data_IF_704840453517
#
_entry.id   IF_704840453517
#
_cell.length_a   1.000
_cell.length_b   1.000
_cell.length_c   1.000
_cell.angle_alpha   90.00
_cell.angle_beta   90.00
_cell.angle_gamma   90.00
#
_symmetry.space_group_name_H-M   'P 1'
#
loop_
_entity.id
_entity.type
_entity.pdbx_description
1 polymer ?
#
# COMPACT_ATOMS: atom_id res chain seq x y z
N UNK A 1 21.33 -11.68 4.02
CA UNK A 1 21.79 -10.51 4.40
C UNK A 1 20.71 -9.74 4.29
N UNK A 2 20.12 -8.93 5.25
CA UNK A 2 19.00 -8.38 6.12
C UNK A 2 18.73 -7.34 5.12
N UNK A 3 17.92 -6.57 4.95
CA UNK A 3 17.38 -5.20 4.07
C UNK A 3 18.34 -4.16 4.82
N UNK A 4 18.12 -4.07 6.27
CA UNK A 4 19.19 -3.08 7.25
C UNK A 4 20.63 -3.22 6.83
N UNK A 5 21.39 -4.07 6.85
CA UNK A 5 22.52 -4.56 6.21
C UNK A 5 22.61 -3.89 4.78
N UNK A 6 21.76 -4.28 3.82
CA UNK A 6 22.12 -3.30 2.42
C UNK A 6 22.43 -2.08 2.62
N UNK A 7 21.04 -1.88 3.27
CA UNK A 7 20.95 0.20 3.67
C UNK A 7 21.93 0.65 4.09
N UNK A 8 22.70 0.07 4.90
CA UNK A 8 23.67 1.04 6.52
C UNK A 8 24.80 0.52 5.11
N UNK A 9 25.15 -0.47 4.61
CA UNK A 9 26.24 -0.98 3.76
C UNK A 9 26.78 0.29 2.67
N UNK A 10 25.17 0.95 2.24
CA UNK A 10 25.42 1.48 0.79
C UNK A 10 25.65 3.24 1.58
N UNK A 11 24.85 3.27 2.44
CA UNK A 11 24.78 4.94 3.52
C UNK A 11 26.01 4.95 3.60
N UNK A 12 26.84 3.78 4.61
CA UNK A 12 28.36 4.08 5.18
C UNK A 12 28.97 4.14 4.08
N UNK A 13 29.25 3.51 2.49
CA UNK A 13 29.93 3.91 2.15
C UNK A 13 29.70 5.35 1.48
N UNK A 14 28.58 5.51 0.84
CA UNK A 14 28.02 6.92 0.08
C UNK A 14 28.93 8.15 1.40
N UNK A 15 28.64 7.72 2.47
CA UNK A 15 29.35 8.55 3.46
C UNK A 15 30.64 8.82 3.74
N UNK A 16 31.55 7.65 3.73
CA UNK A 16 32.67 7.48 3.81
C UNK A 16 33.63 8.12 2.14
N UNK A 17 32.70 8.20 1.28
CA UNK A 17 33.54 8.22 0.08
C UNK A 17 33.50 9.98 0.36
N UNK A 18 32.16 10.34 0.78
CA UNK A 18 32.07 12.29 0.71
C UNK A 18 33.07 12.41 1.61
N UNK A 19 33.38 11.88 2.70
CA UNK A 19 34.50 12.51 3.46
C UNK A 19 35.72 12.44 3.11
N UNK A 20 36.38 11.21 2.23
CA UNK A 20 37.81 11.29 2.19
C UNK A 20 37.57 11.40 0.52
N UNK A 21 36.63 12.15 -0.18
CA UNK A 21 37.02 13.12 -1.76
C UNK A 21 37.26 11.99 -2.85
N UNK A 22 37.90 10.18 -2.08
CA UNK A 22 38.88 9.80 -2.97
C UNK A 22 38.05 8.40 -3.93
N UNK A 23 37.93 8.94 -4.97
CA UNK A 23 37.03 8.08 -5.89
C UNK A 23 37.48 6.40 -5.75
N UNK A 24 38.67 6.31 -5.58
CA UNK A 24 39.65 4.82 -5.10
C UNK A 24 39.65 4.11 -4.03
N UNK A 25 39.06 4.90 -3.12
CA UNK A 25 38.16 3.70 -1.90
C UNK A 25 37.61 3.28 -1.79
N UNK A 26 36.68 3.50 -2.72
CA UNK A 26 35.35 2.71 -3.25
C UNK A 26 35.27 1.41 -3.98
N UNK A 27 36.78 1.34 -4.22
CA UNK A 27 37.09 -0.15 -4.92
C UNK A 27 37.40 -1.09 -4.39
N UNK A 28 37.47 -1.24 -2.95
CA UNK A 28 37.64 -2.34 -2.02
C UNK A 28 37.07 -2.97 -1.74
N UNK A 29 35.33 -3.04 -2.34
CA UNK A 29 34.68 -3.80 -1.42
C UNK A 29 33.39 -4.11 -2.56
N UNK A 30 33.54 -5.86 -2.63
CA UNK A 30 31.93 -5.93 -3.56
C UNK A 30 31.84 -6.02 -4.21
N UNK A 31 31.77 -6.46 -5.54
CA UNK A 31 31.66 -5.97 -7.28
C UNK A 31 30.04 -5.33 -7.30
N UNK A 32 29.05 -5.91 -6.66
CA UNK A 32 27.95 -5.15 -6.18
C UNK A 32 27.84 -3.98 -5.58
N UNK A 33 28.41 -3.93 -4.87
CA UNK A 33 28.55 -3.06 -3.89
C UNK A 33 28.91 -1.36 -4.59
N UNK A 34 29.83 -2.04 -5.31
CA UNK A 34 30.95 -0.53 -5.87
C UNK A 34 30.07 -0.04 -7.16
N UNK A 35 29.30 -1.00 -7.64
CA UNK A 35 28.56 -0.35 -9.07
C UNK A 35 27.31 0.43 -8.37
N UNK A 36 26.63 0.39 -7.47
CA UNK A 36 25.73 1.09 -7.32
C UNK A 36 26.56 2.10 -6.21
N UNK A 37 27.21 2.18 -5.69
CA UNK A 37 28.30 3.42 -5.38
C UNK A 37 28.43 4.29 -6.45
N UNK A 38 28.94 3.56 -8.00
CA UNK A 38 29.47 4.19 -8.83
C UNK A 38 28.24 5.13 -9.40
N UNK A 39 26.42 4.71 -9.52
CA UNK A 39 25.65 5.12 -10.13
C UNK A 39 25.11 6.20 -8.93
N UNK A 40 25.40 6.27 -7.68
CA UNK A 40 24.92 7.18 -6.79
C UNK A 40 25.97 8.74 -7.16
N UNK A 41 27.33 8.57 -7.02
CA UNK A 41 28.56 9.23 -6.85
C UNK A 41 28.25 10.35 -8.38
N UNK A 42 28.13 9.37 -9.47
CA UNK A 42 27.45 9.88 -11.03
C UNK A 42 26.50 10.63 -10.97
N UNK A 43 25.34 10.08 -9.69
CA UNK A 43 24.33 11.51 -10.10
C UNK A 43 24.69 12.57 -8.97
N UNK A 44 25.00 12.23 -7.87
CA UNK A 44 25.59 13.04 -6.98
C UNK A 44 26.69 13.98 -8.09
N UNK A 45 27.68 14.18 -9.15
CA UNK A 45 28.00 14.70 -10.13
C UNK A 45 27.25 15.77 -11.21
N UNK A 46 26.42 14.65 -11.68
CA UNK A 46 25.63 15.25 -12.91
C UNK A 46 24.09 15.57 -12.28
N UNK A 47 23.60 15.36 -11.42
CA UNK A 47 22.31 15.45 -11.00
C UNK A 47 21.80 15.34 -9.25
N UNK A 48 22.82 16.88 -8.63
CA UNK A 48 22.92 16.65 -7.38
C UNK A 48 21.45 16.76 -6.42
N UNK A 49 20.44 17.52 -6.80
CA UNK A 49 18.95 18.10 -6.72
C UNK A 49 18.73 16.14 -6.54
N UNK A 50 18.85 15.10 -7.43
CA UNK A 50 18.43 14.03 -7.15
C UNK A 50 19.11 12.81 -6.68
N UNK A 51 19.82 13.25 -6.57
CA UNK A 51 21.08 12.66 -5.57
C UNK A 51 20.67 13.02 -3.91
N UNK A 52 20.44 14.22 -3.53
CA UNK A 52 19.64 14.44 -2.21
C UNK A 52 18.58 14.12 -2.03
N UNK A 53 18.02 14.10 -3.13
CA UNK A 53 16.38 13.41 -2.95
C UNK A 53 16.61 11.79 -2.74
N UNK A 54 17.18 10.75 -3.24
CA UNK A 54 17.35 9.76 -3.05
C UNK A 54 17.80 9.83 -1.80
N UNK A 55 19.31 10.26 -1.20
CA UNK A 55 19.66 10.24 0.07
C UNK A 55 18.59 10.44 1.10
N UNK A 56 17.60 11.18 1.09
CA UNK A 56 16.82 11.58 2.28
C UNK A 56 15.72 10.56 2.28
N UNK A 57 15.26 9.72 0.85
CA UNK A 57 14.35 8.54 0.81
C UNK A 57 15.34 7.60 1.81
N UNK A 58 16.64 7.17 1.12
CA UNK A 58 17.52 6.29 1.83
C UNK A 58 17.19 6.47 3.44
N UNK A 59 17.86 6.91 3.73
CA UNK A 59 17.59 7.47 5.45
C UNK A 59 16.32 7.46 6.11
N UNK A 60 15.13 7.80 5.42
CA UNK A 60 14.03 7.52 5.71
C UNK A 60 13.66 6.10 6.05
N UNK A 61 13.88 5.60 4.62
CA UNK A 61 13.99 3.86 4.47
C UNK A 61 14.72 3.05 5.72
N UNK A 62 16.12 3.81 5.83
CA UNK A 62 16.92 2.99 7.13
C UNK A 62 16.12 3.21 8.70
N UNK A 63 15.80 4.54 8.77
CA UNK A 63 15.19 4.74 9.83
C UNK A 63 13.66 4.36 10.33
N UNK A 64 12.69 3.92 9.04
CA UNK A 64 11.60 2.82 8.97
C UNK A 64 11.71 1.62 9.40
N UNK A 65 13.31 0.88 9.10
CA UNK A 65 13.11 -0.71 9.02
C UNK A 65 13.75 -0.90 10.33
N UNK A 66 14.64 0.27 10.80
CA UNK A 66 14.98 0.20 12.32
C UNK A 66 14.27 0.27 13.37
N UNK A 67 13.52 0.59 12.98
CA UNK A 67 12.54 1.54 14.37
C UNK A 67 10.88 0.22 14.22
N UNK A 68 10.83 -0.52 12.71
CA UNK A 68 9.75 -1.12 12.40
C UNK A 68 8.41 -0.88 12.26
N UNK A 69 8.91 0.80 11.51
CA UNK A 69 7.89 1.75 11.09
C UNK A 69 7.29 2.12 10.13
N UNK A 70 6.38 1.74 9.19
CA UNK A 70 6.26 2.39 7.85
C UNK A 70 5.96 3.45 8.46
N UNK A 71 6.33 4.10 7.10
CA UNK A 71 6.75 5.46 6.61
C UNK A 71 5.79 5.72 5.19
N UNK A 72 4.58 6.45 5.60
CA UNK A 72 3.53 7.28 4.41
C UNK A 72 4.90 8.13 3.08
N UNK A 73 4.44 8.00 2.12
CA UNK A 73 4.69 8.88 0.99
C UNK A 73 4.85 10.35 0.91
N UNK A 74 3.56 11.00 1.69
CA UNK A 74 3.24 12.26 2.13
C UNK A 74 4.26 12.61 3.94
N UNK A 75 4.83 11.38 4.77
CA UNK A 75 5.26 12.28 5.07
C UNK A 75 7.26 12.46 4.95
N UNK A 76 7.63 11.65 3.60
CA UNK A 76 8.83 11.90 2.82
C UNK A 76 8.32 12.76 2.51
N UNK A 77 7.39 13.45 1.83
CA UNK A 77 7.01 14.67 1.42
C UNK A 77 7.59 15.96 2.14
N UNK A 78 6.66 15.54 3.04
CA UNK A 78 6.56 16.81 4.01
C UNK A 78 8.03 16.67 5.13
N UNK A 79 8.90 15.50 4.96
CA UNK A 79 10.26 16.38 5.83
C UNK A 79 10.82 17.23 5.04
N UNK A 80 10.89 17.47 3.58
CA UNK A 80 11.61 18.47 2.98
C UNK A 80 10.47 18.91 1.80
N UNK A 81 9.87 20.06 1.97
CA UNK A 81 8.97 20.51 0.56
C UNK A 81 9.74 20.75 -0.38
N UNK A 82 10.81 21.67 -0.07
CA UNK A 82 11.67 22.87 -0.69
C UNK A 82 12.28 21.69 -1.61
N UNK A 83 12.59 20.65 -1.30
CA UNK A 83 13.26 19.77 -1.64
C UNK A 83 12.87 18.76 -3.35
N UNK A 84 11.76 18.52 -2.31
CA UNK A 84 10.56 17.35 -3.26
C UNK A 84 9.72 18.35 -3.84
N UNK A 85 9.29 19.09 -3.77
CA UNK A 85 8.27 20.07 -4.74
C UNK A 85 6.98 19.47 -5.20
N UNK A 86 6.95 18.07 -5.45
CA UNK A 86 5.64 17.28 -5.70
C UNK A 86 5.87 16.05 -5.42
N UNK A 87 4.90 15.52 -4.86
CA UNK A 87 5.00 14.09 -4.21
C UNK A 87 4.87 13.02 -4.84
N UNK A 88 4.70 13.43 -6.67
CA UNK A 88 4.86 12.34 -7.68
C UNK A 88 6.08 12.10 -7.92
N UNK A 89 7.38 12.83 -7.38
CA UNK A 89 8.46 13.04 -7.62
C UNK A 89 8.90 11.50 -6.74
N UNK A 90 8.38 11.35 -5.54
CA UNK A 90 8.73 10.20 -4.96
C UNK A 90 8.67 9.06 -5.30
N UNK A 91 7.77 8.41 -5.85
CA UNK A 91 7.72 7.09 -7.10
C UNK A 91 8.57 6.58 -7.26
N UNK A 92 9.29 7.53 -8.61
CA UNK A 92 10.25 7.13 -9.25
C UNK A 92 11.29 7.01 -8.62
N UNK A 93 11.30 7.72 -8.11
CA UNK A 93 12.71 7.52 -6.78
C UNK A 93 12.78 6.09 -6.31
N UNK A 94 11.61 5.44 -5.35
CA UNK A 94 11.67 4.80 -5.09
C UNK A 94 11.70 3.54 -6.02
N UNK A 95 10.99 3.24 -7.23
CA UNK A 95 11.51 2.04 -8.07
C UNK A 95 13.10 2.34 -8.37
N UNK A 96 13.96 4.13 -8.67
CA UNK A 96 15.02 3.50 -9.35
C UNK A 96 16.03 2.88 -7.81
N UNK A 97 15.43 3.38 -6.22
CA UNK A 97 16.21 2.49 -5.33
C UNK A 97 15.91 1.09 -5.23
N UNK A 98 14.64 0.48 -5.48
CA UNK A 98 14.54 -0.83 -5.43
C UNK A 98 14.90 -1.59 -6.30
N UNK A 99 15.54 -0.89 -7.85
CA UNK A 99 16.13 -1.76 -8.75
C UNK A 99 17.11 -1.44 -8.32
N UNK A 100 18.07 -0.66 -7.84
CA UNK A 100 19.25 -0.28 -7.61
C UNK A 100 19.77 -1.65 -6.24
N UNK A 101 19.20 -1.93 -5.62
CA UNK A 101 18.89 -2.56 -4.31
C UNK A 101 18.73 -3.70 -4.66
N UNK A 102 18.24 -4.39 -5.70
CA UNK A 102 17.30 -5.37 -5.77
C UNK A 102 16.50 -6.01 -5.11
N UNK A 103 15.60 -5.05 -4.08
CA UNK A 103 14.74 -5.30 -3.32
C UNK A 103 13.61 -5.05 -3.32
N UNK A 104 12.30 -5.86 -3.14
CA UNK A 104 11.17 -5.97 -3.33
C UNK A 104 10.94 -4.03 -2.20
N UNK A 105 9.95 -3.19 -2.67
CA UNK A 105 9.32 -2.44 -2.16
C UNK A 105 9.03 -2.40 -0.56
N UNK A 106 8.67 -3.40 -0.48
CA UNK A 106 7.62 -3.65 0.61
C UNK A 106 9.19 -3.61 1.77
N UNK A 107 10.19 -4.12 1.53
CA UNK A 107 11.07 -3.98 2.23
C UNK A 107 11.55 -2.69 2.56
N UNK A 108 11.49 -1.92 2.36
CA UNK A 108 11.43 -0.19 2.51
C UNK A 108 10.73 0.37 3.61
N UNK A 109 9.72 -0.10 3.91
CA UNK A 109 8.40 0.11 4.59
C UNK A 109 8.02 1.27 4.20
N UNK A 110 7.82 1.72 3.14
CA UNK A 110 7.63 2.84 2.93
C UNK A 110 6.18 2.36 1.67
N UNK A 111 4.85 3.15 2.63
CA UNK A 111 3.42 2.86 1.81
C UNK A 111 2.84 4.26 1.46
N UNK A 112 1.71 3.56 0.48
CA UNK A 112 0.72 4.69 0.43
C UNK A 112 -0.35 4.97 1.89
N UNK A 113 -0.71 6.03 2.39
CA UNK A 113 -2.03 6.39 3.69
C UNK A 113 -3.11 4.82 3.03
N UNK A 114 -3.31 4.36 4.23
CA UNK A 114 -4.87 3.90 4.17
C UNK A 114 -6.03 4.47 3.39
N UNK A 115 -6.80 4.47 2.95
CA UNK A 115 -7.85 4.99 2.56
C UNK A 115 -8.78 4.36 2.89
N UNK A 116 -8.79 3.15 3.63
CA UNK A 116 -9.62 1.96 4.38
C UNK A 116 -10.57 2.34 5.25
N UNK A 117 -11.86 2.58 5.27
CA UNK A 117 -12.92 2.33 6.00
C UNK A 117 -13.69 1.35 5.78
N UNK A 118 -14.19 0.92 7.22
CA UNK A 118 -14.86 -0.32 6.86
C UNK A 118 -16.10 0.13 8.42
N UNK A 119 -17.28 -0.69 8.09
CA UNK A 119 -18.93 -0.24 8.54
C UNK A 119 -19.07 -1.54 8.60
N UNK A 120 -19.06 -2.09 10.01
CA UNK A 120 -19.93 -3.44 10.29
C UNK A 120 -19.24 -4.04 11.34
N UNK A 121 -19.81 -5.43 11.80
CA UNK A 121 -19.38 -6.08 13.29
C UNK A 121 -18.12 -7.18 12.50
N UNK A 122 -17.28 -6.54 12.34
CA UNK A 122 -16.02 -7.39 12.14
C UNK A 122 -14.78 -7.59 13.56
N UNK A 123 -14.50 -8.90 13.71
CA UNK A 123 -13.38 -8.82 14.38
C UNK A 123 -11.81 -9.23 14.12
N UNK A 124 -11.11 -8.04 14.15
CA UNK A 124 -10.10 -8.32 13.73
C UNK A 124 -9.02 -9.05 14.65
N UNK A 125 -8.20 -10.46 14.12
CA UNK A 125 -7.42 -11.02 15.57
C UNK A 125 -5.85 -10.39 15.18
N UNK A 126 -5.39 -9.65 16.12
CA UNK A 126 -3.31 -9.88 16.14
C UNK A 126 -3.10 -11.27 16.48
N UNK A 127 -2.15 -12.17 15.63
CA UNK A 127 -1.51 -12.68 16.21
C UNK A 127 -0.31 -13.14 17.06
N UNK A 128 -1.07 -13.73 17.91
CA UNK A 128 -0.40 -13.64 19.46
C UNK A 128 -0.93 -13.10 20.45
N UNK A 129 -2.41 -12.62 20.32
CA UNK A 129 -2.86 -11.31 21.37
C UNK A 129 -4.32 -11.08 21.56
N UNK A 130 -5.13 -11.61 22.49
CA UNK A 130 -6.20 -11.69 22.52
C UNK A 130 -6.96 -10.33 22.67
N UNK A 131 -6.81 -9.58 21.70
CA UNK A 131 -6.82 -7.61 21.17
C UNK A 131 -7.99 -8.12 20.34
N UNK A 132 -9.34 -8.14 20.42
CA UNK A 132 -10.50 -8.35 19.69
C UNK A 132 -10.40 -6.58 19.59
N UNK A 133 -10.42 -5.82 18.22
CA UNK A 133 -10.95 -4.67 17.58
C UNK A 133 -12.52 -4.29 17.33
N UNK A 134 -13.33 -4.03 17.83
CA UNK A 134 -14.78 -4.19 17.72
C UNK A 134 -14.87 -2.78 16.88
N UNK A 135 -15.57 -2.80 15.45
CA UNK A 135 -15.34 -1.88 14.94
C UNK A 135 -16.81 -1.41 14.28
N UNK A 136 -17.63 -0.62 15.24
CA UNK A 136 -18.57 0.27 14.43
C UNK A 136 -17.34 1.84 13.84
N UNK A 137 -17.84 1.64 12.56
CA UNK A 137 -17.24 2.82 11.95
C UNK A 137 -15.60 2.78 12.49
N UNK A 138 -14.70 1.98 11.79
CA UNK A 138 -13.48 2.12 12.02
C UNK A 138 -12.81 2.58 10.51
N UNK A 139 -12.27 3.57 10.41
CA UNK A 139 -10.73 4.15 9.73
C UNK A 139 -9.88 3.53 10.09
N UNK A 140 -9.26 1.54 9.52
CA UNK A 140 -8.79 0.72 9.92
C UNK A 140 -7.14 1.71 10.02
N UNK A 141 -6.38 1.44 11.30
CA UNK A 141 -4.95 2.55 10.90
C UNK A 141 -4.49 1.51 10.10
N UNK A 142 -3.40 2.28 9.14
CA UNK A 142 -2.25 1.02 8.69
C UNK A 142 -1.34 0.72 9.45
N UNK A 143 -1.17 0.88 10.70
CA UNK A 143 -0.53 0.08 11.92
C UNK A 143 -1.18 -1.75 11.82
N UNK A 144 -2.73 -1.68 12.31
CA UNK A 144 -3.54 -2.82 12.00
C UNK A 144 -3.42 -4.18 11.16
N UNK A 145 -2.46 -3.04 9.78
CA UNK A 145 -2.17 -4.44 9.19
C UNK A 145 -0.64 -4.85 9.10
N UNK A 146 0.18 -3.67 9.83
CA UNK A 146 1.73 -4.73 10.15
C UNK A 146 1.80 -5.26 10.92
N UNK A 147 1.21 -5.79 12.02
CA UNK A 147 1.63 -7.12 12.83
C UNK A 147 1.08 -8.55 12.16
N UNK A 148 0.60 -8.43 11.04
CA UNK A 148 0.54 -9.96 10.14
C UNK A 148 -0.97 -10.84 10.64
N UNK A 149 -1.80 -9.74 11.20
CA UNK A 149 -3.27 -10.28 11.66
C UNK A 149 -3.88 -10.99 10.48
N UNK A 150 -4.55 -12.00 11.05
CA UNK A 150 -5.62 -12.53 10.50
C UNK A 150 -6.82 -11.81 10.66
N UNK A 151 -7.62 -12.17 9.46
CA UNK A 151 -9.41 -11.32 10.03
C UNK A 151 -10.16 -12.36 10.01
N UNK A 152 -10.12 -12.95 11.70
CA UNK A 152 -10.73 -13.59 12.27
C UNK A 152 -12.20 -13.36 12.44
N UNK A 153 -12.79 -13.65 11.14
CA UNK A 153 -14.31 -13.65 11.21
C UNK A 153 -15.03 -14.78 12.19
N UNK A 154 -14.96 -14.62 13.56
CA UNK A 154 -15.16 -16.00 14.44
C UNK A 154 -16.14 -15.92 14.34
N UNK A 155 -17.07 -15.03 15.06
CA UNK A 155 -18.22 -14.71 15.98
C UNK A 155 -19.57 -14.68 14.93
N UNK A 156 -19.63 -13.96 14.12
CA UNK A 156 -20.62 -13.34 13.23
C UNK A 156 -19.68 -13.06 11.29
N UNK A 157 -20.02 -14.24 11.11
CA UNK A 157 -19.51 -13.85 9.26
C UNK A 157 -20.71 -12.84 8.68
N UNK A 158 -20.47 -12.28 8.20
CA UNK A 158 -21.25 -11.40 7.05
C UNK A 158 -21.45 -12.13 6.05
N UNK A 159 -23.51 -11.77 5.93
CA UNK A 159 -23.75 -12.72 4.54
C UNK A 159 -23.05 -12.05 3.48
N UNK A 160 -22.70 -10.85 3.36
CA UNK A 160 -22.13 -10.11 2.16
C UNK A 160 -21.35 -8.90 2.67
N UNK A 161 -20.43 -8.92 1.45
CA UNK A 161 -19.56 -7.53 1.53
C UNK A 161 -19.38 -6.56 0.51
N UNK A 162 -20.52 -5.13 1.30
CA UNK A 162 -20.73 -4.08 -0.27
C UNK A 162 -19.42 -3.24 -0.38
N UNK A 163 -18.77 -3.27 -1.61
CA UNK A 163 -17.38 -1.99 -1.48
C UNK A 163 -18.25 -1.55 -2.34
N UNK A 164 -18.29 0.11 -1.79
CA UNK A 164 -18.53 1.31 -2.44
C UNK A 164 -17.53 2.33 -2.95
N UNK A 165 -17.65 2.51 -3.95
CA UNK A 165 -16.58 3.55 -4.97
C UNK A 165 -16.49 5.00 -4.17
N UNK A 166 -17.52 5.26 -3.95
CA UNK A 166 -18.28 6.96 -3.67
C UNK A 166 -17.46 6.86 -2.29
N UNK A 167 -17.15 7.87 -0.88
CA UNK A 167 -17.67 8.23 0.38
C UNK A 167 -18.66 8.48 0.24
N UNK A 168 -19.26 9.57 -0.59
CA UNK A 168 -20.90 10.62 -0.57
C UNK A 168 -21.55 9.06 -0.61
N UNK A 169 -21.77 8.24 -1.69
CA UNK A 169 -22.53 6.89 -1.30
C UNK A 169 -22.61 6.25 -0.13
N UNK A 170 -21.15 5.95 0.36
CA UNK A 170 -20.96 5.24 1.43
C UNK A 170 -22.04 5.91 2.78
N UNK A 171 -21.46 7.34 3.12
CA UNK A 171 -22.05 8.05 4.21
C UNK A 171 -23.44 8.18 4.30
N UNK A 172 -23.97 7.95 2.79
CA UNK A 172 -25.66 7.87 2.21
C UNK A 172 -25.81 7.05 2.83
N UNK A 173 -25.66 5.97 2.78
CA UNK A 173 -25.80 4.32 3.09
C UNK A 173 -26.07 4.08 4.23
N UNK A 174 -25.00 4.76 5.27
CA UNK A 174 -24.89 4.77 6.70
C UNK A 174 -26.01 5.28 7.04
N UNK A 175 -26.32 6.52 6.93
CA UNK A 175 -27.54 8.15 7.30
C UNK A 175 -29.29 7.35 7.20
N UNK A 176 -29.31 6.43 5.89
CA UNK A 176 -30.12 5.76 5.71
C UNK A 176 -30.78 4.33 6.60
N UNK A 177 -29.79 3.89 7.26
CA UNK A 177 -29.32 3.03 8.42
C UNK A 177 -29.47 1.16 7.27
N UNK A 178 -28.97 1.88 5.99
CA UNK A 178 -28.73 0.24 5.46
C UNK A 178 -28.27 -0.78 6.06
N UNK A 179 -27.09 -0.79 6.88
CA UNK A 179 -27.10 -1.60 7.68
C UNK A 179 -27.80 -2.28 8.85
N UNK A 180 -28.76 -1.77 9.38
CA UNK A 180 -29.87 -2.13 10.20
C UNK A 180 -30.54 -2.94 9.17
N UNK A 181 -30.95 -2.35 8.24
CA UNK A 181 -31.95 -3.13 7.17
C UNK A 181 -31.08 -4.71 7.10
N UNK A 182 -29.78 -4.67 7.09
CA UNK A 182 -29.18 -5.62 6.20
C UNK A 182 -28.14 -6.40 6.83
N UNK A 183 -28.41 -6.32 8.17
CA UNK A 183 -27.01 -6.90 8.74
C UNK A 183 -27.79 -8.25 9.09
N UNK A 184 -26.68 -9.46 9.27
CA UNK A 184 -24.82 -8.52 9.69
C UNK A 184 -24.57 -9.15 7.48
N UNK A 185 -23.89 -7.44 7.76
CA UNK A 185 -23.21 -7.23 6.30
C UNK A 185 -21.78 -6.25 6.78
N UNK A 186 -20.82 -6.16 5.65
CA UNK A 186 -19.87 -4.91 5.59
C UNK A 186 -19.46 -4.25 4.72
N UNK A 187 -19.96 -3.27 4.97
CA UNK A 187 -20.07 -1.62 4.03
C UNK A 187 -18.32 -1.27 3.88
N UNK A 188 -17.72 -1.41 3.09
CA UNK A 188 -16.32 -1.26 2.83
C UNK A 188 -16.33 0.04 1.43
N UNK A 189 -15.19 0.64 1.94
CA UNK A 189 -14.76 2.00 0.88
C UNK A 189 -13.25 2.28 1.07
N UNK A 190 -12.78 2.73 -0.35
CA UNK A 190 -11.47 3.24 -0.76
C UNK A 190 -11.58 4.80 -0.81
N UNK A 191 -13.04 5.54 -1.52
CA UNK A 191 -13.46 6.67 -1.70
C UNK A 191 -12.56 6.83 -2.88
N UNK A 192 -12.88 5.81 -3.69
CA UNK A 192 -12.37 5.32 -5.32
C UNK A 192 -11.58 4.76 -5.33
N UNK A 193 -10.38 5.18 -6.24
CA UNK A 193 -8.94 3.48 -6.50
C UNK A 193 -8.86 3.13 -5.02
N UNK A 194 -8.79 2.14 -5.12
CA UNK A 194 -8.34 0.81 -4.02
C UNK A 194 -6.78 1.33 -3.93
N UNK A 195 -6.43 1.62 -2.42
CA UNK A 195 -4.94 1.33 -2.28
C UNK A 195 -4.51 -0.43 -1.98
N UNK A 196 -3.07 -0.25 -1.43
CA UNK A 196 -2.88 -1.48 -1.46
C UNK A 196 -3.22 -2.37 -0.12
N UNK A 197 -3.19 -1.37 0.56
CA UNK A 197 -3.81 -2.11 1.81
C UNK A 197 -5.41 -2.92 1.93
N UNK A 198 -6.38 -1.89 1.33
CA UNK A 198 -8.09 -1.87 0.93
C UNK A 198 -7.82 -3.11 0.31
N UNK A 199 -6.97 -3.56 -1.04
CA UNK A 199 -6.99 -4.92 -1.60
C UNK A 199 -6.72 -5.86 -0.55
N UNK A 200 -5.54 -6.19 -0.28
CA UNK A 200 -4.95 -6.74 0.85
C UNK A 200 -6.07 -7.31 1.60
N UNK A 201 -6.99 -6.31 2.54
CA UNK A 201 -7.45 -6.48 3.29
C UNK A 201 -8.91 -7.35 2.78
N UNK A 202 -9.35 -7.16 2.12
CA UNK A 202 -10.39 -7.62 0.80
C UNK A 202 -10.41 -9.18 0.30
N UNK A 203 -8.93 -8.99 -0.27
CA UNK A 203 -8.36 -10.26 -0.64
C UNK A 203 -8.11 -11.50 0.31
N UNK A 204 -7.56 -11.16 1.67
CA UNK A 204 -7.69 -12.20 2.53
C UNK A 204 -8.73 -12.38 3.13
N UNK A 205 -9.63 -11.32 3.33
CA UNK A 205 -11.13 -11.71 3.89
C UNK A 205 -11.64 -12.90 2.50
N UNK A 206 -11.66 -12.61 0.98
CA UNK A 206 -12.24 -13.62 -0.15
C UNK A 206 -11.13 -14.96 -0.19
N UNK A 207 -9.88 -14.92 0.28
CA UNK A 207 -9.48 -16.25 0.89
C UNK A 207 -9.70 -16.90 2.07
N UNK A 208 -9.66 -16.31 2.88
CA UNK A 208 -10.07 -17.07 4.34
C UNK A 208 -11.64 -17.51 3.78
N UNK A 209 -12.65 -16.65 4.01
CA UNK A 209 -14.06 -17.14 2.99
C UNK A 209 -14.41 -16.77 2.12
N UNK A 210 -14.30 -17.43 1.19
CA UNK A 210 -14.74 -17.62 -0.09
C UNK A 210 -16.06 -17.54 -0.57
N UNK A 211 -16.73 -18.19 0.25
CA UNK A 211 -18.38 -18.28 0.25
C UNK A 211 -19.06 -16.95 0.28
N UNK A 212 -18.24 -15.95 1.11
CA UNK A 212 -18.73 -14.62 0.66
C UNK A 212 -19.07 -13.80 0.02
N UNK A 213 -20.44 -13.81 -0.60
CA UNK A 213 -20.21 -12.77 -1.92
C UNK A 213 -19.70 -11.22 -1.28
N UNK A 214 -19.00 -11.09 -2.44
CA UNK A 214 -18.42 -9.43 -2.09
C UNK A 214 -18.95 -8.92 -3.81
N UNK A 215 -19.60 -7.76 -3.50
CA UNK A 215 -20.38 -7.08 -4.33
C UNK A 215 -20.15 -5.41 -3.86
N UNK A 216 -19.81 -5.09 -5.48
CA UNK A 216 -19.32 -3.48 -5.69
C UNK A 216 -20.43 -3.00 -6.03
N UNK A 217 -20.59 -1.85 -5.95
CA UNK A 217 -21.05 -0.72 -5.80
C UNK A 217 -20.34 0.73 -6.45
N UNK A 218 -20.05 0.99 -8.01
CA UNK A 218 -19.70 1.75 -8.82
C UNK A 218 -20.08 2.33 -9.49
N UNK A 219 -19.73 3.59 -9.94
CA UNK A 219 -20.40 4.44 -11.17
C UNK A 219 -20.18 3.70 -12.39
N UNK A 220 -21.58 4.13 -12.83
CA UNK A 220 -22.02 3.29 -14.59
C UNK A 220 -21.18 4.40 -15.42
N UNK A 221 -19.70 4.54 -15.39
CA UNK A 221 -18.89 4.88 -16.42
C UNK A 221 -17.57 4.37 -16.65
N UNK A 222 -16.94 4.43 -17.73
CA UNK A 222 -15.73 4.26 -17.89
C UNK A 222 -14.18 4.45 -16.60
N UNK A 223 -14.92 4.90 -15.87
CA UNK A 223 -14.04 5.05 -14.45
C UNK A 223 -14.33 4.55 -13.62
N UNK A 224 -15.79 3.87 -13.15
CA UNK A 224 -16.08 2.77 -12.16
C UNK A 224 -15.43 1.60 -12.57
N UNK A 225 -15.88 1.43 -13.70
CA UNK A 225 -15.76 0.00 -14.14
C UNK A 225 -14.02 -0.11 -14.09
N UNK A 226 -13.19 1.27 -14.85
CA UNK A 226 -11.61 0.58 -14.05
C UNK A 226 -11.07 0.14 -12.58
N UNK A 227 -12.42 0.61 -11.75
CA UNK A 227 -12.18 1.07 -10.48
C UNK A 227 -12.02 -0.12 -9.89
N UNK A 228 -13.46 -1.16 -10.37
CA UNK A 228 -13.78 -2.19 -10.46
C UNK A 228 -12.84 -3.16 -10.97
N UNK A 229 -12.67 -3.23 -11.89
CA UNK A 229 -11.46 -3.91 -13.29
C UNK A 229 -10.38 -4.15 -11.95
N UNK A 230 -9.73 -3.11 -10.97
CA UNK A 230 -8.34 -3.02 -10.32
C UNK A 230 -8.75 -3.83 -9.05
N UNK A 231 -9.90 -3.78 -8.60
CA UNK A 231 -10.19 -4.58 -7.68
C UNK A 231 -9.95 -5.70 -7.63
N UNK A 232 -11.16 -6.35 -8.93
CA UNK A 232 -11.36 -7.73 -8.89
C UNK A 232 -10.38 -8.60 -10.17
N UNK A 233 -9.68 -7.91 -10.53
CA UNK A 233 -8.06 -8.57 -11.24
C UNK A 233 -6.76 -8.00 -11.00
N UNK A 234 -6.99 -6.85 -10.26
CA UNK A 234 -5.17 -6.19 -9.52
C UNK A 234 -5.23 -5.45 -10.04
N UNK A 235 -3.69 -4.55 -10.07
CA UNK A 235 -3.40 -3.90 -10.63
C UNK A 235 -1.41 -3.99 -11.99
N UNK A 236 -1.36 -3.51 -12.82
CA UNK A 236 -0.12 -3.92 -13.38
C UNK A 236 1.22 -2.90 -13.00
N UNK A 237 0.41 -1.87 -11.74
CA UNK A 237 1.31 -1.05 -11.15
C UNK A 237 2.34 -1.96 -10.06
N UNK A 238 3.52 -2.21 -10.35
CA UNK A 238 4.48 -2.85 -9.63
C UNK A 238 4.09 -2.64 -7.88
N UNK A 239 4.34 -1.30 -8.08
CA UNK A 239 3.84 -0.24 -6.22
C UNK A 239 3.02 -1.24 -5.86
N UNK A 240 1.70 -1.60 -6.45
CA UNK A 240 0.20 -2.15 -5.81
C UNK A 240 0.23 -3.87 -6.18
N UNK A 241 1.05 -4.57 -6.10
CA UNK A 241 1.31 -5.95 -6.40
C UNK A 241 1.23 -6.87 -4.80
N UNK A 242 1.63 -7.79 -4.80
CA UNK A 242 2.10 -8.89 -3.67
C UNK A 242 3.89 -8.67 -3.68
N UNK A 243 4.20 -9.06 -2.71
CA UNK A 243 5.88 -9.16 -2.57
C UNK A 243 6.34 -9.96 -3.72
N UNK A 244 6.10 -11.27 -4.13
CA UNK A 244 6.47 -12.09 -5.23
C UNK A 244 5.56 -11.71 -6.50
N UNK A 245 5.63 -10.38 -6.61
CA UNK A 245 4.76 -9.81 -7.98
C UNK A 245 3.97 -9.95 -8.18
N UNK A 246 3.13 -10.80 -7.45
CA UNK A 246 1.62 -11.02 -8.03
C UNK A 246 0.33 -10.32 -7.87
N UNK A 247 -0.66 -10.13 -8.76
CA UNK A 247 -1.45 -9.20 -8.42
C UNK A 247 -2.79 -9.36 -7.50
N UNK A 248 -2.52 -8.36 -6.91
CA UNK A 248 -3.56 -8.51 -5.29
C UNK A 248 -5.07 -8.61 -6.06
N UNK A 249 -5.92 -9.73 -6.12
CA UNK A 249 -7.43 -9.45 -7.03
C UNK A 249 -8.50 -10.16 -5.82
N UNK A 250 -9.03 -9.87 -6.15
CA UNK A 250 -10.72 -10.40 -5.54
C UNK A 250 -11.62 -11.13 -6.54
N UNK A 251 -11.36 -12.38 -6.48
CA UNK A 251 -11.58 -13.40 -7.92
C UNK A 251 -13.18 -13.61 -8.32
N UNK A 252 -13.48 -12.92 -6.59
CA UNK A 252 -15.31 -13.67 -6.66
C UNK A 252 -15.98 -12.06 -6.62
N UNK A 253 -15.93 -11.08 -6.96
CA UNK A 253 -16.20 -9.68 -6.81
C UNK A 253 -17.54 -9.56 -8.20
N UNK A 254 -18.38 -9.25 -7.34
CA UNK A 254 -19.59 -8.90 -8.88
C UNK A 254 -19.69 -7.24 -8.24
N UNK A 255 -19.75 -7.02 -9.74
CA UNK A 255 -20.53 -5.64 -10.00
C UNK A 255 -22.19 -5.65 -9.59
N UNK A 256 -22.38 -4.61 -8.71
CA UNK A 256 -23.64 -4.29 -8.80
C UNK A 256 -24.20 -2.69 -9.12
N UNK A 257 -25.00 -2.45 -10.02
CA UNK A 257 -25.84 -1.33 -10.38
C UNK A 257 -26.28 -1.45 -11.99
N UNK A 258 -26.30 0.11 -12.24
CA UNK A 258 -26.74 -0.38 -13.78
C UNK A 258 -25.82 -0.71 -14.75
N UNK A 259 -25.96 -1.88 -14.86
CA UNK A 259 -25.56 -2.31 -15.98
C UNK A 259 -25.79 -2.40 -17.38
N UNK A 260 -25.65 -2.00 -17.98
CA UNK A 260 -26.37 -1.84 -19.51
C UNK A 260 -27.65 -3.06 -20.00
N UNK A 261 -27.12 -4.31 -19.28
CA UNK A 261 -28.38 -5.46 -19.33
C UNK A 261 -29.59 -4.75 -18.42
N UNK A 262 -29.22 -4.39 -17.32
CA UNK A 262 -30.49 -3.80 -16.78
C UNK A 262 -31.36 -2.61 -17.07
N UNK A 263 -30.69 -2.03 -18.45
CA UNK A 263 -31.45 -0.38 -18.85
C UNK A 263 -32.50 -1.24 -19.86
N UNK A 264 -32.06 -2.31 -20.47
CA UNK A 264 -32.47 -2.86 -21.49
C UNK A 264 -34.18 -3.17 -21.25
N UNK A 265 -33.79 -3.90 -20.06
CA UNK A 265 -35.18 -4.73 -19.31
C UNK A 265 -36.95 -3.49 -19.28
N UNK A 266 -37.43 -3.63 -20.71
CA UNK A 266 -38.41 -2.66 -20.25
C UNK A 266 -39.67 -3.21 -21.16
#
# INVERSE_FOLDING_TARGET
MSVLSVIEGIVYKVMKFLKSGNINEAKESYVFVFHICRHFLELLVKKPEEFTRLMVILKMAHEAVREDKFITKRSIYYSNPILFKRQSVIDPLLSKICKELSLPRCALKINASSKLIVYGDIYLGIGYGSDVVKGNNLGIPESLFKSGYEVITSKCLPQFILIIEKDTIFRKLLSEKFYEKFKPCLLVTAKGYPDLITRQFLAQINYIHPNIPMIGLFDADPHGINVFCTYKYGTTNPMMQNEDGSPIKISNLQLCGLLPSELSSN
#
